data_IF_948009829564
#
_entry.id   IF_948009829564
#
_cell.length_a   1.000
_cell.length_b   1.000
_cell.length_c   1.000
_cell.angle_alpha   90.00
_cell.angle_beta   90.00
_cell.angle_gamma   90.00
#
_symmetry.space_group_name_H-M   'P 1'
#
loop_
_entity.id
_entity.type
_entity.pdbx_description
1 polymer ?
#
# COMPACT_ATOMS: atom_id res chain seq x y z
N UNK A 1 -28.17 28.45 5.30
CA UNK A 1 -27.31 26.99 5.37
C UNK A 1 -26.35 27.11 6.67
N UNK A 2 -26.59 26.12 8.02
CA UNK A 2 -25.33 26.48 8.82
C UNK A 2 -24.12 26.44 8.47
N UNK A 3 -23.38 27.12 8.58
CA UNK A 3 -21.93 26.47 8.32
C UNK A 3 -21.55 25.28 9.25
N UNK A 4 -20.95 24.17 8.20
CA UNK A 4 -20.57 22.87 8.34
C UNK A 4 -19.48 23.27 9.95
N UNK A 5 -20.13 22.72 11.02
CA UNK A 5 -19.04 22.91 12.29
C UNK A 5 -17.78 21.77 11.88
N UNK A 6 -16.78 22.25 11.74
CA UNK A 6 -15.83 21.86 11.11
C UNK A 6 -14.21 21.47 12.37
N UNK A 7 -14.10 20.55 12.73
CA UNK A 7 -12.82 20.38 13.60
C UNK A 7 -11.85 20.24 12.60
N UNK A 8 -10.46 20.50 13.14
CA UNK A 8 -8.98 20.94 13.15
C UNK A 8 -8.48 19.31 13.32
N UNK A 9 -7.73 18.51 12.60
CA UNK A 9 -7.19 17.79 12.68
C UNK A 9 -6.80 16.61 14.42
N UNK A 10 -5.82 18.08 14.56
CA UNK A 10 -5.98 17.85 16.20
C UNK A 10 -6.94 17.57 16.90
N UNK A 11 -7.80 18.43 17.08
CA UNK A 11 -9.34 17.73 17.65
C UNK A 11 -9.86 16.70 17.00
N UNK A 12 -9.99 16.04 16.27
CA UNK A 12 -10.46 15.15 15.72
C UNK A 12 -8.84 13.93 16.32
N UNK A 13 -8.30 14.62 16.36
CA UNK A 13 -7.52 13.26 16.89
C UNK A 13 -7.58 13.26 18.96
N UNK A 14 -7.67 14.37 19.16
CA UNK A 14 -8.38 14.11 20.92
C UNK A 14 -9.60 13.65 20.92
N UNK A 15 -10.72 13.88 19.82
CA UNK A 15 -12.35 13.21 19.94
C UNK A 15 -11.68 11.77 19.64
N UNK A 16 -11.31 10.96 19.04
CA UNK A 16 -11.25 10.17 18.42
C UNK A 16 -9.84 9.41 18.94
N UNK A 17 -9.01 9.48 19.70
CA UNK A 17 -7.53 8.74 20.11
C UNK A 17 -6.27 8.35 19.26
N UNK A 18 -6.85 8.77 18.02
CA UNK A 18 -5.64 8.09 16.93
C UNK A 18 -4.69 9.51 16.60
N UNK A 19 -3.81 9.55 16.95
CA UNK A 19 -2.83 10.20 16.34
C UNK A 19 -2.69 10.93 15.25
N UNK A 20 -2.13 12.38 15.56
CA UNK A 20 -2.45 13.13 14.18
C UNK A 20 -2.01 12.70 13.36
N UNK A 21 -0.99 12.33 13.14
CA UNK A 21 -0.47 11.63 11.92
C UNK A 21 -0.86 10.99 11.15
N UNK A 22 -1.22 9.66 12.13
CA UNK A 22 -2.08 8.54 11.34
C UNK A 22 -3.22 9.19 10.97
N UNK A 23 -4.24 10.25 11.56
CA UNK A 23 -5.38 10.44 10.66
C UNK A 23 -4.59 11.02 9.49
N UNK A 24 -3.82 12.15 9.33
CA UNK A 24 -3.44 12.78 8.05
C UNK A 24 -3.33 11.49 7.10
N UNK A 25 -2.12 10.69 7.48
CA UNK A 25 -1.74 9.36 6.55
C UNK A 25 -3.02 8.86 5.69
N UNK A 26 -4.49 8.91 6.96
CA UNK A 26 -5.82 7.85 5.99
C UNK A 26 -6.38 8.41 5.37
N UNK A 27 -6.16 9.98 5.90
CA UNK A 27 -7.26 11.10 4.92
C UNK A 27 -5.77 11.51 3.41
N UNK A 28 -4.79 11.50 3.66
CA UNK A 28 -4.23 11.46 2.29
C UNK A 28 -4.37 9.85 1.59
N UNK A 29 -4.35 9.05 2.26
CA UNK A 29 -4.71 7.90 1.32
C UNK A 29 -6.41 7.57 0.96
N UNK A 30 -7.03 8.39 1.22
CA UNK A 30 -8.53 8.51 1.03
C UNK A 30 -9.43 7.45 1.63
N UNK A 31 -8.44 6.87 3.23
CA UNK A 31 -9.67 5.83 3.71
C UNK A 31 -11.18 6.56 4.64
N UNK A 32 -10.86 7.94 4.67
CA UNK A 32 -11.63 8.96 5.64
C UNK A 32 -12.41 9.83 4.36
N UNK A 33 -13.41 9.09 4.04
CA UNK A 33 -14.44 9.75 2.95
C UNK A 33 -15.11 11.05 2.95
N UNK A 34 -15.45 11.08 4.37
CA UNK A 34 -15.80 12.56 5.17
C UNK A 34 -15.22 13.79 5.18
N UNK A 35 -13.49 13.25 5.18
CA UNK A 35 -12.56 14.70 5.31
C UNK A 35 -12.88 15.39 4.16
N UNK A 36 -13.24 17.13 4.64
CA UNK A 36 -12.86 17.93 3.89
C UNK A 36 -11.44 18.47 3.82
N UNK A 37 -11.28 18.96 2.84
CA UNK A 37 -9.95 19.65 2.11
C UNK A 37 -10.39 20.78 2.15
N UNK A 38 -9.39 22.06 3.00
CA UNK A 38 -9.47 23.22 3.09
C UNK A 38 -8.46 23.70 2.06
N UNK A 39 -8.05 25.02 1.68
CA UNK A 39 -7.17 26.14 0.67
C UNK A 39 -5.76 25.75 1.51
N UNK A 40 -5.05 25.44 0.43
CA UNK A 40 -3.34 24.94 1.09
C UNK A 40 -3.73 23.17 1.44
N UNK A 41 -4.71 22.39 1.57
CA UNK A 41 -4.42 20.71 2.00
C UNK A 41 -4.69 20.88 3.28
N UNK A 42 -5.18 21.45 4.01
CA UNK A 42 -5.46 21.17 5.47
C UNK A 42 -6.33 20.49 5.37
N UNK A 43 -6.51 19.66 6.69
CA UNK A 43 -7.84 18.44 6.82
C UNK A 43 -8.60 18.69 7.41
N UNK A 44 -9.67 18.56 7.36
CA UNK A 44 -10.76 19.12 8.37
C UNK A 44 -11.84 18.25 8.55
N UNK A 45 -12.57 17.53 9.76
CA UNK A 45 -13.57 16.82 9.64
C UNK A 45 -14.82 17.62 10.29
N UNK A 46 -16.68 17.07 9.57
CA UNK A 46 -17.24 17.06 10.36
C UNK A 46 -17.34 16.98 11.56
N UNK A 47 -17.77 17.46 12.38
CA UNK A 47 -17.23 17.31 13.89
C UNK A 47 -18.40 15.92 14.21
N UNK A 48 -20.02 16.27 13.86
CA UNK A 48 -20.61 14.62 14.08
C UNK A 48 -20.05 13.28 13.18
N UNK A 49 -18.90 13.57 11.98
CA UNK A 49 -18.64 12.31 11.43
C UNK A 49 -17.07 12.00 11.50
N UNK A 50 -16.21 12.73 12.86
CA UNK A 50 -15.25 11.96 13.35
C UNK A 50 -15.45 10.60 13.52
N UNK A 51 -14.73 9.74 12.98
CA UNK A 51 -14.69 8.55 13.20
C UNK A 51 -14.26 7.85 14.53
N UNK A 52 -14.87 6.91 15.13
CA UNK A 52 -14.57 6.20 16.78
C UNK A 52 -12.76 6.02 16.30
N UNK A 53 -12.27 5.45 17.88
CA UNK A 53 -11.18 4.75 17.71
C UNK A 53 -11.18 3.35 16.77
N UNK A 54 -12.22 2.65 17.22
CA UNK A 54 -12.31 0.96 16.80
C UNK A 54 -12.54 1.18 15.36
N UNK A 55 -13.26 2.08 14.42
CA UNK A 55 -13.66 2.22 13.22
C UNK A 55 -12.12 2.84 12.56
N UNK A 56 -11.91 3.67 13.00
CA UNK A 56 -9.83 4.43 12.58
C UNK A 56 -8.95 2.92 12.47
N UNK A 57 -9.08 1.88 13.84
CA UNK A 57 -8.16 0.60 13.98
C UNK A 57 -8.25 -0.45 12.74
N UNK A 58 -9.96 -0.48 12.56
CA UNK A 58 -10.48 -1.76 11.79
C UNK A 58 -10.11 -1.06 10.20
N UNK A 59 -9.90 0.08 10.27
CA UNK A 59 -9.57 0.37 8.60
C UNK A 59 -8.35 0.20 8.50
N UNK A 60 -7.30 0.42 9.11
CA UNK A 60 -5.97 0.26 8.99
C UNK A 60 -5.47 -0.90 9.39
N UNK A 61 -6.24 -2.07 9.78
CA UNK A 61 -6.19 -3.41 9.82
C UNK A 61 -6.46 -3.74 7.96
N UNK A 62 -7.70 -3.17 7.89
CA UNK A 62 -8.19 -3.67 6.29
C UNK A 62 -7.36 -2.83 5.18
N UNK A 63 -6.77 -2.21 5.45
CA UNK A 63 -5.79 -1.54 4.80
C UNK A 63 -4.55 -2.38 4.54
N UNK A 64 -4.03 -2.86 5.88
CA UNK A 64 -2.80 -3.05 5.65
C UNK A 64 -2.81 -5.19 5.40
N UNK A 65 -4.11 -5.68 5.32
CA UNK A 65 -4.89 -6.66 4.88
C UNK A 65 -4.72 -6.64 3.29
N UNK A 66 -5.20 -5.57 2.95
CA UNK A 66 -5.02 -5.42 1.30
C UNK A 66 -3.93 -5.66 0.87
N UNK A 67 -3.15 -4.66 1.50
CA UNK A 67 -1.64 -4.57 0.67
C UNK A 67 -0.73 -6.12 1.37
N UNK A 68 -1.30 -6.77 2.34
CA UNK A 68 -0.91 -8.40 2.23
C UNK A 68 -1.07 -9.45 0.94
N UNK A 69 -2.58 -8.92 0.51
CA UNK A 69 -3.43 -9.68 -0.61
C UNK A 69 -2.28 -9.90 -1.84
N UNK A 70 -2.02 -7.99 -1.91
CA UNK A 70 -1.37 -7.98 -3.15
C UNK A 70 -0.54 -8.06 -3.34
N UNK A 71 0.65 -8.09 -2.16
CA UNK A 71 1.85 -8.71 -2.39
C UNK A 71 1.95 -10.28 -2.45
N UNK A 72 0.86 -10.81 -1.50
CA UNK A 72 1.04 -12.55 -1.75
C UNK A 72 0.32 -12.90 -3.51
N UNK A 73 -0.07 -12.08 -3.83
CA UNK A 73 -0.30 -12.26 -5.30
C UNK A 73 1.04 -12.02 -6.62
N UNK A 74 1.61 -10.85 -6.06
CA UNK A 74 2.82 -10.52 -7.04
C UNK A 74 3.79 -11.42 -6.47
N UNK A 75 4.04 -12.55 -5.71
CA UNK A 75 4.67 -13.40 -5.45
C UNK A 75 4.36 -14.44 -6.15
N UNK A 76 2.80 -14.87 -5.97
CA UNK A 76 2.44 -16.06 -6.73
C UNK A 76 2.56 -15.54 -8.42
N UNK A 77 2.58 -14.49 -9.19
CA UNK A 77 3.02 -14.08 -10.59
C UNK A 77 4.54 -14.28 -10.62
N UNK A 78 5.54 -13.69 -9.56
CA UNK A 78 7.36 -14.02 -9.80
C UNK A 78 7.16 -15.57 -10.23
N UNK A 79 6.65 -16.15 -9.16
CA UNK A 79 6.66 -18.07 -9.15
C UNK A 79 6.48 -18.52 -10.58
N UNK A 80 5.47 -17.71 -11.16
CA UNK A 80 5.04 -17.93 -12.42
C UNK A 80 6.10 -17.86 -13.79
N UNK A 81 6.65 -16.30 -13.84
CA UNK A 81 7.29 -15.77 -14.50
C UNK A 81 8.91 -16.53 -14.50
N UNK A 82 9.38 -17.20 -13.03
CA UNK A 82 10.47 -17.77 -12.86
C UNK A 82 10.53 -19.32 -13.63
N UNK A 83 9.43 -19.94 -13.48
CA UNK A 83 8.83 -21.25 -13.93
C UNK A 83 8.93 -20.84 -15.89
N UNK A 84 8.70 -19.51 -16.23
CA UNK A 84 8.84 -19.50 -17.78
C UNK A 84 10.25 -19.94 -18.17
N UNK A 85 10.90 -18.87 -16.97
CA UNK A 85 12.34 -18.64 -17.01
C UNK A 85 13.16 -19.86 -17.31
N UNK A 86 12.79 -21.01 -16.24
CA UNK A 86 13.40 -22.18 -16.11
C UNK A 86 13.05 -22.73 -17.27
N UNK A 87 12.32 -23.08 -17.95
CA UNK A 87 11.40 -23.46 -19.10
C UNK A 87 12.66 -23.21 -20.18
N UNK A 88 12.32 -22.15 -20.47
CA UNK A 88 13.52 -21.50 -21.51
C UNK A 88 14.81 -21.94 -21.35
N UNK A 89 15.31 -21.66 -20.01
CA UNK A 89 16.64 -22.83 -19.84
C UNK A 89 16.52 -24.50 -19.90
N UNK A 90 15.58 -24.78 -19.62
CA UNK A 90 16.13 -26.11 -19.94
C UNK A 90 15.40 -26.61 -21.48
N UNK A 91 15.28 -26.10 -22.80
CA UNK A 91 14.68 -26.19 -23.43
C UNK A 91 15.97 -25.68 -24.43
N UNK A 92 16.62 -24.69 -24.20
CA UNK A 92 18.47 -24.27 -24.85
C UNK A 92 19.26 -25.34 -23.95
N UNK A 93 19.08 -26.20 -23.72
CA UNK A 93 19.91 -27.26 -22.89
C UNK A 93 19.41 -28.31 -23.88
N UNK A 94 18.36 -29.27 -23.58
CA UNK A 94 17.61 -29.83 -24.95
C UNK A 94 17.81 -29.74 -26.34
N UNK A 95 17.84 -28.25 -26.88
CA UNK A 95 18.22 -28.02 -28.54
C UNK A 95 18.79 -26.94 -28.53
N UNK A 96 20.38 -27.10 -28.38
CA UNK A 96 21.49 -25.82 -27.96
C UNK A 96 21.51 -25.21 -29.20
N UNK A 97 21.30 -25.96 -30.41
CA UNK A 97 21.05 -25.31 -31.77
C UNK A 97 19.96 -24.15 -32.38
N UNK A 98 18.84 -24.04 -31.40
CA UNK A 98 17.63 -22.89 -31.26
C UNK A 98 17.63 -21.50 -30.76
N UNK A 99 17.39 -20.66 -31.19
CA UNK A 99 17.20 -19.55 -30.52
C UNK A 99 17.06 -19.90 -28.93
N UNK A 100 17.50 -18.79 -27.91
CA UNK A 100 17.47 -19.09 -26.58
C UNK A 100 15.61 -18.14 -26.42
N UNK A 101 15.36 -18.82 -25.15
CA UNK A 101 13.34 -18.55 -25.18
C UNK A 101 13.50 -17.26 -24.74
N UNK A 102 12.29 -16.52 -24.86
CA UNK A 102 12.05 -15.04 -25.01
C UNK A 102 11.79 -14.76 -23.64
N UNK A 103 11.71 -15.58 -22.42
CA UNK A 103 11.52 -15.00 -20.74
C UNK A 103 13.10 -15.04 -20.27
N UNK A 104 13.84 -15.96 -20.74
CA UNK A 104 15.20 -15.82 -20.40
C UNK A 104 15.66 -14.68 -20.94
N UNK A 105 15.57 -14.56 -21.81
CA UNK A 105 15.97 -13.52 -22.93
C UNK A 105 15.92 -11.78 -22.11
N UNK A 106 14.66 -12.38 -21.54
CA UNK A 106 13.66 -10.67 -21.20
C UNK A 106 14.03 -10.34 -19.77
N UNK A 107 14.67 -11.46 -19.16
CA UNK A 107 15.06 -11.15 -17.32
C UNK A 107 15.98 -10.15 -17.19
N UNK A 108 15.29 -9.79 -16.29
CA UNK A 108 16.19 -8.71 -15.77
C UNK A 108 15.92 -7.05 -16.22
N UNK A 109 15.41 -7.43 -17.60
CA UNK A 109 15.35 -5.96 -18.72
C UNK A 109 14.59 -4.58 -17.89
N UNK A 110 15.29 -3.71 -18.41
CA UNK A 110 14.38 -2.50 -17.89
C UNK A 110 13.19 -1.85 -18.66
N UNK A 111 12.20 -1.04 -18.41
CA UNK A 111 11.77 0.08 -20.01
C UNK A 111 12.40 0.87 -20.08
N UNK A 112 13.64 1.40 -19.80
CA UNK A 112 15.04 2.31 -20.07
C UNK A 112 15.63 1.70 -20.97
N UNK A 113 15.90 0.46 -20.99
CA UNK A 113 16.80 -0.05 -21.99
C UNK A 113 16.02 -0.51 -23.30
N UNK A 114 15.39 0.56 -23.62
CA UNK A 114 14.18 0.16 -24.89
C UNK A 114 14.94 0.54 -26.13
N UNK A 115 16.33 0.41 -26.35
CA UNK A 115 16.79 0.15 -27.48
C UNK A 115 16.91 -1.06 -27.65
N UNK A 116 16.53 -1.94 -28.30
CA UNK A 116 16.48 -3.09 -29.45
C UNK A 116 15.96 -4.27 -28.71
N UNK A 117 15.03 -4.16 -27.94
CA UNK A 117 13.97 -4.94 -27.49
C UNK A 117 12.33 -5.13 -28.53
N UNK A 118 12.55 -6.21 -29.20
CA UNK A 118 11.27 -6.29 -30.07
C UNK A 118 9.78 -7.28 -29.33
N UNK A 119 10.23 -7.09 -27.77
CA UNK A 119 9.44 -7.94 -26.83
C UNK A 119 8.37 -6.38 -26.16
N UNK A 120 7.51 -6.07 -26.98
CA UNK A 120 7.08 -4.68 -26.14
C UNK A 120 5.47 -5.93 -25.65
N UNK A 121 5.31 -5.71 -24.83
CA UNK A 121 3.28 -5.67 -24.19
C UNK A 121 3.84 -7.18 -22.99
N UNK A 122 5.14 -7.59 -22.52
CA UNK A 122 4.90 -8.48 -21.57
C UNK A 122 4.81 -7.91 -19.86
N UNK A 123 4.72 -8.59 -19.15
CA UNK A 123 5.19 -7.93 -17.98
C UNK A 123 6.80 -8.68 -17.12
N UNK A 124 7.26 -7.48 -17.67
CA UNK A 124 8.70 -8.30 -16.93
C UNK A 124 9.02 -8.66 -15.50
N UNK A 125 9.71 -9.61 -15.00
CA UNK A 125 10.04 -9.73 -13.56
C UNK A 125 10.36 -8.87 -12.64
N UNK A 126 11.14 -7.70 -13.05
CA UNK A 126 10.79 -6.19 -13.19
C UNK A 126 9.60 -5.32 -12.71
N UNK A 127 8.78 -5.65 -13.33
CA UNK A 127 7.62 -4.65 -13.00
C UNK A 127 6.94 -5.44 -11.84
N UNK A 128 6.67 -6.54 -11.92
CA UNK A 128 6.64 -7.94 -10.65
C UNK A 128 7.20 -7.36 -9.32
N UNK A 129 8.59 -7.13 -9.21
CA UNK A 129 9.14 -7.06 -8.43
C UNK A 129 9.05 -5.41 -7.55
N UNK A 130 8.82 -4.34 -8.49
CA UNK A 130 8.39 -3.04 -8.08
C UNK A 130 7.15 -3.02 -7.55
N UNK A 131 6.57 -3.69 -7.96
CA UNK A 131 5.27 -3.84 -7.76
C UNK A 131 4.97 -4.33 -6.43
N UNK A 132 5.75 -5.45 -5.63
CA UNK A 132 6.50 -6.10 -4.50
C UNK A 132 7.12 -5.41 -3.77
N UNK A 133 8.19 -4.64 -3.91
CA UNK A 133 8.01 -3.18 -3.61
C UNK A 133 7.73 -2.42 -2.54
N UNK A 134 6.78 -1.61 -3.44
CA UNK A 134 5.53 -0.94 -3.04
C UNK A 134 4.60 -1.56 -2.30
N UNK A 135 4.27 -2.67 -2.57
CA UNK A 135 3.49 -3.21 -1.52
C UNK A 135 4.02 -3.37 0.27
N UNK A 136 5.49 -3.97 -0.25
CA UNK A 136 5.87 -3.79 0.99
C UNK A 136 6.13 -2.53 1.64
N UNK A 137 6.51 -1.44 1.30
CA UNK A 137 6.72 -0.63 1.84
C UNK A 137 5.01 0.16 2.09
N UNK A 138 3.93 -0.05 1.44
CA UNK A 138 2.58 0.03 2.58
C UNK A 138 2.55 -0.50 3.35
N UNK A 139 2.62 -1.87 3.44
CA UNK A 139 2.50 -3.20 4.91
C UNK A 139 3.12 -2.40 5.78
N UNK A 140 4.60 -1.94 5.33
CA UNK A 140 5.10 -1.44 6.62
C UNK A 140 4.65 -0.20 7.49
N UNK A 141 4.29 0.46 6.50
CA UNK A 141 3.54 2.17 6.90
C UNK A 141 2.12 1.52 7.60
N UNK A 142 1.91 0.84 6.64
CA UNK A 142 0.65 0.45 7.85
C UNK A 142 -0.04 -0.28 8.74
N UNK A 143 1.00 -0.89 8.92
CA UNK A 143 1.47 -2.24 10.39
C UNK A 143 2.01 -1.03 11.36
N UNK A 144 2.67 -0.13 11.16
CA UNK A 144 3.42 0.39 12.41
C UNK A 144 1.85 1.52 13.00
N UNK A 145 1.84 2.08 12.06
CA UNK A 145 0.17 2.98 12.40
C UNK A 145 -0.63 1.96 13.02
N UNK A 146 -0.92 0.99 12.23
CA UNK A 146 -1.90 0.20 13.37
C UNK A 146 -1.59 -0.23 14.94
N UNK A 147 -0.15 -0.66 15.32
CA UNK A 147 0.24 -0.64 16.05
C UNK A 147 0.23 0.51 17.24
N UNK A 148 1.01 1.46 16.13
CA UNK A 148 0.16 2.78 17.39
C UNK A 148 -0.84 3.03 17.59
N UNK A 149 -2.24 2.99 16.50
CA UNK A 149 -2.95 3.08 17.36
C UNK A 149 -3.58 2.05 18.10
N UNK A 150 -3.12 1.04 18.02
CA UNK A 150 -3.34 0.29 19.25
C UNK A 150 -3.22 0.66 21.09
N UNK A 151 -1.74 1.28 20.58
CA UNK A 151 -1.01 1.49 21.62
C UNK A 151 -1.49 2.92 22.02
N UNK A 152 -2.42 4.05 21.62
CA UNK A 152 -2.95 5.23 21.75
C UNK A 152 -4.11 4.84 22.38
N UNK A 153 -4.87 3.99 22.49
CA UNK A 153 -6.06 3.56 23.48
C UNK A 153 -5.46 3.41 25.01
N UNK A 154 -4.66 2.45 24.81
CA UNK A 154 -4.00 2.40 26.71
C UNK A 154 -3.30 3.68 27.27
N UNK A 155 -3.08 4.75 26.45
CA UNK A 155 -2.79 6.07 26.93
C UNK A 155 -3.98 6.45 27.44
N UNK A 156 -4.93 6.84 26.42
CA UNK A 156 -5.54 7.46 26.98
C UNK A 156 -6.66 6.51 28.64
N UNK A 157 -6.63 5.49 28.37
CA UNK A 157 -7.72 4.54 29.58
C UNK A 157 -6.63 5.08 30.78
N UNK A 158 -5.05 5.45 31.13
CA UNK A 158 -4.56 5.69 31.96
C UNK A 158 -4.72 6.91 32.11
N UNK A 159 -5.19 8.12 31.35
CA UNK A 159 -5.38 9.31 32.12
C UNK A 159 -6.66 9.82 32.48
N UNK A 160 -7.90 8.80 32.24
CA UNK A 160 -9.06 8.75 32.32
C UNK A 160 -9.52 7.58 34.38
N UNK A 161 -7.88 7.58 34.60
CA UNK A 161 -7.92 6.94 35.87
C UNK A 161 -7.70 7.61 37.33
N UNK A 162 -8.65 7.59 38.39
CA UNK A 162 -8.78 8.56 39.16
C UNK A 162 -7.73 8.45 40.50
#
# INVERSE_FOLDING_TARGET
MSEPDLAKLSEASELCGIPTDILKMMAGDGLLPQVVRGKAGHVYFPRQQIPSWGECVSLLKDQRDRHLRRAASALRRLDTELEAVRNDITEAREYPQQTLGIDLMSFGHWPRDRMASSLRGQPLITGVLEHFTTERMAITRYHDAYLDALASQGRQSQEEAP
#
